data_IF_282310962104
#
_entry.id   IF_282310962104
#
_cell.length_a   1.000
_cell.length_b   1.000
_cell.length_c   1.000
_cell.angle_alpha   90.00
_cell.angle_beta   90.00
_cell.angle_gamma   90.00
#
_symmetry.space_group_name_H-M   'P 1'
#
loop_
_entity.id
_entity.type
_entity.pdbx_description
1 polymer ?
#
# COMPACT_ATOMS: atom_id res chain seq x y z
N UNK A 1 -8.31 -4.82 -3.84
CA UNK A 1 -7.34 -3.90 -3.05
C UNK A 1 -6.09 -4.08 -2.41
N UNK A 2 -5.13 -3.33 -3.48
CA UNK A 2 -3.39 -3.47 -2.80
C UNK A 2 -3.14 -2.65 -1.74
N UNK A 3 -2.19 -2.75 -0.59
CA UNK A 3 -1.57 -1.95 -0.30
C UNK A 3 -0.50 -1.94 -0.83
N UNK A 4 0.14 -0.70 -0.99
CA UNK A 4 1.14 -0.45 -1.69
C UNK A 4 1.54 1.32 -1.60
N UNK A 5 2.41 1.54 -1.70
CA UNK A 5 3.29 3.08 -1.62
C UNK A 5 4.69 2.79 -1.88
N UNK A 6 5.65 4.04 -1.85
CA UNK A 6 7.15 4.09 -2.66
C UNK A 6 7.55 2.92 -1.11
N UNK A 7 8.86 2.48 -1.92
CA UNK A 7 9.50 1.51 -1.54
C UNK A 7 11.03 1.43 -1.22
N UNK A 8 11.04 3.05 -1.65
CA UNK A 8 13.07 3.78 -1.22
C UNK A 8 12.43 3.82 0.30
N UNK A 9 13.92 3.15 0.66
CA UNK A 9 14.13 3.20 2.38
C UNK A 9 13.21 4.08 3.78
N UNK A 10 13.68 5.10 3.19
CA UNK A 10 13.66 6.41 3.28
C UNK A 10 12.01 6.71 3.45
N UNK A 11 11.50 6.70 2.34
CA UNK A 11 10.08 7.28 1.91
C UNK A 11 9.09 5.72 2.53
N UNK A 12 9.29 4.67 2.48
CA UNK A 12 9.07 3.51 2.98
C UNK A 12 8.72 3.64 4.74
N UNK A 13 9.99 4.15 5.41
CA UNK A 13 9.68 4.16 7.02
C UNK A 13 9.24 5.88 7.13
N UNK A 14 8.64 6.92 6.22
CA UNK A 14 7.93 7.48 6.02
C UNK A 14 6.67 7.22 6.16
N UNK A 15 6.01 6.29 4.88
CA UNK A 15 4.77 5.87 4.82
C UNK A 15 4.23 4.80 6.07
N UNK A 16 5.09 4.22 6.54
CA UNK A 16 4.41 3.31 7.55
C UNK A 16 4.21 4.45 8.68
N UNK A 17 5.26 5.38 9.36
CA UNK A 17 4.72 6.79 10.29
C UNK A 17 3.84 6.94 10.08
N UNK A 18 3.29 7.68 8.96
CA UNK A 18 1.88 8.61 8.81
C UNK A 18 0.92 7.03 8.38
N UNK A 19 1.42 5.99 8.41
CA UNK A 19 0.16 5.04 8.07
C UNK A 19 -0.45 4.96 9.91
N UNK A 20 0.79 4.56 11.01
CA UNK A 20 0.64 4.10 12.33
C UNK A 20 -0.15 5.86 12.99
N UNK A 21 0.43 6.90 12.65
CA UNK A 21 -0.28 8.25 12.55
C UNK A 21 -2.16 8.36 12.28
N UNK A 22 -1.93 7.63 11.35
CA UNK A 22 -3.22 8.05 10.25
C UNK A 22 -5.03 7.11 11.18
N UNK A 23 -4.05 6.24 11.90
CA UNK A 23 -4.52 5.14 12.55
C UNK A 23 -4.99 5.38 13.88
N UNK A 24 -4.39 5.90 14.65
CA UNK A 24 -4.07 6.37 15.58
C UNK A 24 -5.22 7.83 15.75
N UNK A 25 -4.76 8.35 14.50
CA UNK A 25 -6.14 10.04 14.29
C UNK A 25 -7.63 9.41 14.02
N UNK A 26 -7.51 8.30 13.59
CA UNK A 26 -8.80 7.54 13.11
C UNK A 26 -9.85 7.04 14.32
N UNK A 27 -9.33 7.28 15.73
CA UNK A 27 -9.66 6.77 17.01
C UNK A 27 -9.53 4.95 17.13
N UNK A 28 -8.43 4.55 16.47
CA UNK A 28 -8.01 3.23 16.70
C UNK A 28 -6.56 3.60 17.90
N UNK A 29 -6.62 2.23 18.58
CA UNK A 29 -6.04 2.49 19.69
C UNK A 29 -4.57 2.72 19.93
N UNK A 30 -3.72 3.45 20.22
CA UNK A 30 -2.02 3.72 19.76
C UNK A 30 -1.26 2.32 19.59
N UNK A 31 -1.60 1.32 20.47
CA UNK A 31 -0.78 0.34 20.83
C UNK A 31 -1.46 -0.67 19.52
N UNK A 32 -2.18 -0.53 19.48
CA UNK A 32 -2.64 -1.30 18.38
C UNK A 32 -2.43 -0.63 16.70
N UNK A 33 -2.27 0.58 16.63
CA UNK A 33 -1.85 1.41 15.66
C UNK A 33 -0.53 1.29 15.19
N UNK A 34 0.39 0.94 16.46
CA UNK A 34 1.80 0.69 16.14
C UNK A 34 2.33 -0.75 15.64
N UNK A 35 1.27 -1.74 15.49
CA UNK A 35 1.14 -2.97 15.03
C UNK A 35 1.03 -2.68 13.21
N UNK A 36 0.91 -1.36 12.73
CA UNK A 36 1.39 -1.41 11.47
C UNK A 36 2.54 -1.34 10.88
N UNK A 37 3.47 -1.17 11.82
CA UNK A 37 5.06 -1.28 11.47
C UNK A 37 5.29 -2.56 11.16
N UNK A 38 4.47 -3.49 12.72
CA UNK A 38 5.10 -4.93 12.19
C UNK A 38 4.20 -5.97 10.85
N UNK A 39 3.65 -4.89 10.48
CA UNK A 39 2.47 -5.16 8.63
C UNK A 39 3.95 -5.00 7.44
N UNK A 40 4.57 -3.62 7.74
CA UNK A 40 5.65 -3.32 7.15
C UNK A 40 7.17 -3.98 7.32
N UNK A 41 6.84 -5.22 8.25
CA UNK A 41 8.26 -6.26 8.83
C UNK A 41 7.64 -7.28 7.73
N UNK A 42 6.46 -7.79 7.98
CA UNK A 42 6.20 -8.92 7.73
C UNK A 42 5.34 -9.14 6.48
N UNK A 43 4.63 -7.76 5.16
CA UNK A 43 4.52 -8.36 4.16
C UNK A 43 5.28 -7.71 2.92
N UNK A 44 5.56 -8.43 2.20
CA UNK A 44 5.97 -7.66 0.55
C UNK A 44 5.22 -6.78 0.43
N UNK A 45 5.29 -5.22 0.79
CA UNK A 45 4.89 -4.38 -0.26
C UNK A 45 5.38 -3.98 -1.42
N UNK A 46 5.13 -3.66 -2.25
CA UNK A 46 5.48 -3.21 -3.42
C UNK A 46 5.09 -1.85 -3.57
N UNK A 47 5.61 -0.97 -4.96
CA UNK A 47 5.87 0.39 -5.33
C UNK A 47 3.86 0.23 -5.98
N UNK A 48 2.98 1.05 -6.49
CA UNK A 48 2.30 1.20 -7.47
C UNK A 48 2.46 0.81 -8.42
N UNK A 49 3.78 1.09 -9.25
CA UNK A 49 4.22 0.77 -10.55
C UNK A 49 4.63 -0.43 -10.58
N UNK A 50 5.27 -0.96 -9.51
CA UNK A 50 5.56 -2.95 -9.40
C UNK A 50 3.87 -3.50 -9.52
N UNK A 51 2.93 -3.04 -8.79
CA UNK A 51 1.57 -3.33 -8.47
C UNK A 51 0.94 -3.53 -10.33
N UNK A 52 1.65 -2.64 -10.77
CA UNK A 52 0.57 -2.52 -12.31
C UNK A 52 1.56 -3.36 -12.70
N UNK A 53 3.11 -3.30 -13.04
CA UNK A 53 3.66 -4.23 -14.04
C UNK A 53 3.37 -5.87 -13.60
N UNK A 54 3.46 -6.45 -12.57
CA UNK A 54 2.80 -7.61 -12.33
C UNK A 54 1.33 -7.80 -12.84
N UNK A 55 0.37 -7.13 -12.32
CA UNK A 55 -0.75 -7.09 -13.59
C UNK A 55 -0.46 -7.55 -15.01
N UNK A 56 -0.17 -6.10 -15.62
CA UNK A 56 0.88 -6.75 -16.84
C UNK A 56 1.28 -8.15 -16.89
N UNK A 57 2.35 -8.33 -16.21
CA UNK A 57 2.99 -9.47 -16.71
C UNK A 57 1.75 -10.95 -16.29
N UNK A 58 0.63 -10.72 -16.10
CA UNK A 58 -0.09 -11.81 -15.03
C UNK A 58 -1.46 -11.82 -16.44
N UNK A 59 -0.73 -10.82 -17.86
CA UNK A 59 -1.49 -10.92 -18.96
C UNK A 59 -2.63 -9.90 -18.97
N UNK A 60 -2.85 -9.25 -17.86
CA UNK A 60 -4.18 -8.70 -18.10
C UNK A 60 -3.92 -7.30 -18.63
N UNK A 61 -4.50 -6.62 -19.26
CA UNK A 61 -4.75 -5.63 -20.04
C UNK A 61 -5.35 -4.42 -19.91
N UNK A 62 -5.07 -2.96 -20.44
CA UNK A 62 -5.98 -1.69 -19.83
C UNK A 62 -5.64 -1.76 -17.90
N UNK A 63 -4.32 -1.92 -17.74
CA UNK A 63 -4.79 -1.74 -16.20
C UNK A 63 -4.55 -0.27 -15.86
N UNK A 64 -5.62 0.17 -14.98
CA UNK A 64 -5.37 1.59 -14.79
C UNK A 64 -6.47 1.44 -13.51
N UNK A 65 -5.44 3.30 -12.75
CA UNK A 65 -5.85 2.91 -11.16
C UNK A 65 -7.20 3.76 -11.14
N UNK A 66 -8.36 3.08 -10.46
CA UNK A 66 -9.18 3.34 -9.97
C UNK A 66 -9.87 3.87 -8.96
N UNK A 67 -9.03 3.44 -7.76
CA UNK A 67 -8.65 3.92 -6.28
C UNK A 67 -7.54 4.43 -5.85
N UNK A 68 -7.45 5.29 -4.88
CA UNK A 68 -6.73 5.61 -4.03
C UNK A 68 -7.16 6.15 -2.84
N UNK A 69 -6.93 4.97 -1.32
CA UNK A 69 -7.14 5.69 -0.13
C UNK A 69 -5.61 5.47 0.63
N UNK A 70 -5.29 6.17 0.72
CA UNK A 70 -3.62 6.80 1.68
C UNK A 70 -2.64 5.47 1.11
N UNK A 71 -2.65 4.18 1.53
CA UNK A 71 -1.79 3.10 1.26
C UNK A 71 -2.51 2.37 0.52
N UNK A 72 -3.48 2.06 -0.01
CA UNK A 72 -4.73 1.40 -0.71
C UNK A 72 -4.63 1.46 -1.78
N UNK A 73 -4.71 0.72 -2.68
CA UNK A 73 -4.82 1.44 -4.30
C UNK A 73 -5.90 0.07 -4.78
N UNK A 74 -6.71 0.38 -5.63
CA UNK A 74 -8.05 -0.63 -6.33
C UNK A 74 -7.62 -0.26 -7.58
N UNK A 75 -7.22 -0.83 -8.34
CA UNK A 75 -6.97 -1.38 -10.21
C UNK A 75 -8.14 -1.96 -10.98
N UNK A 76 -8.40 -1.47 -11.82
CA UNK A 76 -9.31 -2.39 -13.09
C UNK A 76 -8.31 -2.63 -14.29
N UNK A 77 -8.72 -4.28 -14.56
CA UNK A 77 -7.72 -4.45 -15.49
C UNK A 77 -8.65 -5.39 -16.14
N UNK A 78 -8.41 -5.99 -17.60
CA UNK A 78 -8.74 -6.87 -18.45
C UNK A 78 -8.47 -8.16 -18.60
N UNK A 79 -9.04 -9.18 -18.79
CA UNK A 79 -7.96 -10.84 -19.28
C UNK A 79 -8.28 -10.42 -21.09
#
# INVERSE_FOLDING_TARGET
MHLSFDQEPELRNAWLSRYAAFTTSSGVDPAKAQLVRAIGERLEILSPMQDEELMRKAGFKRVSLFYAAFTFRGWVAYA
#
